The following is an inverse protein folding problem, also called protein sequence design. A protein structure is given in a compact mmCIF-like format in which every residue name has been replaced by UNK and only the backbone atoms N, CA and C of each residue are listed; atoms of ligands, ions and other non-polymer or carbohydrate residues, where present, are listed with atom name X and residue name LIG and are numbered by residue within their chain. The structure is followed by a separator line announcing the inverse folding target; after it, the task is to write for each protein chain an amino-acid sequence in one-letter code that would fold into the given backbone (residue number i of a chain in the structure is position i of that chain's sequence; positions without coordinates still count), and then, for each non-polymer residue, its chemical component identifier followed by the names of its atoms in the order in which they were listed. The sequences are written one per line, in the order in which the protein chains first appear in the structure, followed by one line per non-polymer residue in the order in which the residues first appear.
data_IF_907773598825
#
_entry.id   IF_907773598825
#
_cell.length_a   1.000
_cell.length_b   1.000
_cell.length_c   1.000
_cell.angle_alpha   90.00
_cell.angle_beta   90.00
_cell.angle_gamma   90.00
#
_symmetry.space_group_name_H-M   'P 1'
#
loop_
_entity.id
_entity.type
_entity.pdbx_description
1 polymer ?
#
# COMPACT_ATOMS: atom_id res chain seq x y z
N UNK A 1 -8.63 -6.43 -0.20
CA UNK A 1 -7.68 -5.60 1.29
C UNK A 1 -8.59 -4.89 2.01
N UNK A 2 -10.38 -5.24 1.84
CA UNK A 2 -10.94 -4.36 2.06
C UNK A 2 -11.23 -4.02 3.70
N UNK A 3 -10.67 -4.73 4.70
CA UNK A 3 -10.32 -4.18 6.26
C UNK A 3 -9.56 -3.13 6.05
N UNK A 4 -8.11 -3.13 5.29
CA UNK A 4 -7.21 -2.33 5.55
C UNK A 4 -7.03 -1.10 4.27
N UNK A 5 -7.77 -1.13 3.34
CA UNK A 5 -8.14 -0.09 2.62
C UNK A 5 -9.38 0.41 1.82
N UNK A 6 -10.12 1.43 2.09
CA UNK A 6 -11.35 1.47 1.73
C UNK A 6 -11.72 1.79 0.15
N UNK A 7 -12.52 1.89 -0.13
CA UNK A 7 -13.18 2.10 -1.71
C UNK A 7 -14.28 2.52 -1.16
N UNK A 8 -14.35 3.83 -1.48
CA UNK A 8 -16.15 4.41 -1.73
C UNK A 8 -16.71 4.27 -2.60
N UNK A 9 -17.76 3.23 -2.56
CA UNK A 9 -18.18 3.03 -4.44
C UNK A 9 -19.22 4.45 -4.85
N UNK A 10 -19.68 5.34 -3.72
CA UNK A 10 -19.57 7.15 -4.35
C UNK A 10 -18.34 7.55 -4.81
N UNK A 11 -17.23 7.28 -4.86
CA UNK A 11 -16.03 7.91 -5.04
C UNK A 11 -16.34 8.58 -6.90
N UNK A 12 -16.55 10.05 -6.75
CA UNK A 12 -16.53 10.30 -8.09
C UNK A 12 -15.29 10.23 -8.73
N UNK A 13 -13.79 10.27 -8.34
CA UNK A 13 -12.81 10.08 -8.76
C UNK A 13 -12.96 8.42 -9.98
N UNK A 14 -13.73 7.67 -9.21
CA UNK A 14 -13.91 6.40 -9.65
C UNK A 14 -14.84 6.84 -11.58
N UNK A 15 -15.48 7.69 -11.10
CA UNK A 15 -16.90 8.00 -12.40
C UNK A 15 -16.31 9.38 -13.24
N UNK A 16 -15.01 9.53 -13.21
CA UNK A 16 -14.44 10.87 -14.38
C UNK A 16 -13.79 9.89 -15.50
N UNK A 17 -14.95 9.52 -16.06
CA UNK A 17 -14.86 9.47 -17.56
C UNK A 17 -14.26 10.59 -18.34
N UNK A 18 -13.96 11.40 -18.07
CA UNK A 18 -13.45 12.58 -18.46
C UNK A 18 -12.23 12.33 -19.36
N UNK A 19 -11.86 11.62 -20.38
CA UNK A 19 -11.25 11.75 -21.50
C UNK A 19 -9.27 12.60 -21.74
N UNK A 20 -8.96 12.86 -20.38
CA UNK A 20 -7.84 12.90 -20.48
C UNK A 20 -6.99 12.36 -18.96
N UNK A 21 -7.38 11.76 -17.99
CA UNK A 21 -6.96 10.30 -17.22
C UNK A 21 -7.02 9.17 -17.68
N UNK A 22 -5.76 9.23 -18.00
CA UNK A 22 -6.05 7.55 -18.49
C UNK A 22 -6.11 6.80 -17.33
N UNK A 23 -7.24 6.08 -17.26
CA UNK A 23 -7.42 5.23 -16.29
C UNK A 23 -6.81 3.73 -16.22
N UNK A 24 -5.98 4.11 -17.99
CA UNK A 24 -5.28 2.96 -18.01
C UNK A 24 -3.65 2.87 -17.94
N UNK A 25 -3.43 3.56 -17.06
CA UNK A 25 -1.56 2.83 -16.67
C UNK A 25 -2.01 1.56 -16.80
N UNK A 26 -2.50 -0.08 -17.28
CA UNK A 26 -2.30 -0.87 -17.26
C UNK A 26 -1.90 -1.58 -16.25
N UNK A 27 -0.96 -1.09 -15.71
CA UNK A 27 0.24 -1.22 -14.87
C UNK A 27 0.00 -1.13 -13.62
N UNK A 28 -0.96 0.35 -13.20
CA UNK A 28 -1.45 0.26 -11.52
C UNK A 28 -2.85 0.08 -11.05
N UNK A 29 -2.71 -0.18 -10.26
CA UNK A 29 -4.37 -0.46 -9.52
C UNK A 29 -4.50 0.47 -8.30
N UNK A 30 -5.68 0.91 -8.38
CA UNK A 30 -6.19 2.16 -7.31
C UNK A 30 -7.11 1.37 -6.17
N UNK A 31 -6.13 1.14 -5.17
CA UNK A 31 -6.64 0.50 -3.51
C UNK A 31 -7.55 1.56 -2.79
N UNK A 32 -6.94 3.03 -3.29
CA UNK A 32 -8.12 3.60 -1.88
C UNK A 32 -7.72 4.71 -1.33
N UNK A 33 -7.96 4.82 0.03
CA UNK A 33 -7.67 5.53 1.49
C UNK A 33 -8.05 4.52 2.26
N UNK A 34 -6.45 4.41 2.93
CA UNK A 34 -6.52 3.56 4.51
C UNK A 34 -7.97 3.59 5.59
N UNK A 35 -7.84 2.53 6.18
CA UNK A 35 -9.15 2.50 6.83
C UNK A 35 -8.55 2.82 8.05
N UNK A 36 -9.55 4.10 8.98
CA UNK A 36 -8.88 5.27 9.71
C UNK A 36 -8.64 4.30 10.88
N UNK A 37 -8.30 2.58 11.37
CA UNK A 37 -7.73 2.34 12.47
C UNK A 37 -6.31 1.50 11.88
N UNK A 38 -5.80 2.05 10.40
CA UNK A 38 -4.43 1.50 9.81
C UNK A 38 -4.07 3.08 9.61
N UNK A 39 -2.29 2.75 10.17
CA UNK A 39 -1.11 3.76 9.66
C UNK A 39 -0.55 2.96 8.46
N UNK A 40 -0.49 3.77 7.89
CA UNK A 40 0.34 3.18 6.47
C UNK A 40 1.61 4.46 6.28
N UNK A 41 2.72 3.64 5.65
CA UNK A 41 3.95 4.10 5.57
C UNK A 41 4.58 4.04 4.51
N UNK A 42 5.21 4.57 3.55
CA UNK A 42 6.39 3.98 2.49
C UNK A 42 7.46 3.71 2.62
N UNK A 43 7.99 2.81 2.60
CA UNK A 43 9.93 2.03 2.63
C UNK A 43 10.45 2.19 1.24
N UNK A 44 11.35 2.77 1.40
CA UNK A 44 12.11 2.65 0.05
C UNK A 44 12.51 1.25 -0.50
N UNK A 45 12.00 0.71 -1.96
CA UNK A 45 12.13 -0.30 -2.29
C UNK A 45 12.72 -0.29 -3.93
N UNK A 46 13.74 -1.29 -4.18
CA UNK A 46 14.70 -1.37 -5.38
C UNK A 46 14.42 -2.37 -5.61
N UNK A 47 13.49 -2.54 -7.09
CA UNK A 47 13.02 -3.75 -8.13
C UNK A 47 14.35 -3.98 -9.16
N UNK A 48 15.09 -4.48 -9.44
CA UNK A 48 16.10 -4.67 -10.31
C UNK A 48 16.91 -3.58 -10.85
N UNK A 49 15.84 -2.79 -12.47
CA UNK A 49 16.28 -1.31 -12.70
C UNK A 49 15.89 -0.19 -11.98
N UNK A 50 14.63 -0.30 -11.52
CA UNK A 50 13.47 0.40 -10.54
C UNK A 50 14.08 0.84 -8.96
N UNK A 51 13.57 2.08 -8.85
CA UNK A 51 13.92 2.65 -7.57
C UNK A 51 12.76 3.64 -7.38
N UNK A 52 12.25 2.77 -6.04
CA UNK A 52 10.99 3.59 -5.74
C UNK A 52 11.52 4.08 -4.01
N UNK A 53 10.93 5.61 -4.49
CA UNK A 53 11.93 6.32 -2.89
C UNK A 53 10.61 6.92 -1.95
N UNK A 54 10.44 6.73 -0.92
CA UNK A 54 9.65 6.80 -0.37
C UNK A 54 9.52 8.53 -0.13
N UNK A 55 10.82 9.03 -0.03
CA UNK A 55 10.67 10.94 0.02
C UNK A 55 9.47 11.35 -1.54
N UNK A 56 9.47 10.70 -2.74
CA UNK A 56 8.72 10.84 -3.85
C UNK A 56 7.11 10.33 -4.03
N UNK A 57 6.79 9.76 -2.78
CA UNK A 57 5.89 9.22 -1.96
C UNK A 57 5.38 8.24 -3.40
N UNK A 58 6.54 7.21 -2.82
CA UNK A 58 6.86 6.03 -3.70
C UNK A 58 7.40 4.54 -3.41
N UNK A 59 6.65 3.69 -3.18
CA UNK A 59 7.59 2.69 -2.23
C UNK A 59 6.92 1.20 -2.07
N UNK A 60 7.63 0.48 -0.82
CA UNK A 60 7.05 -0.41 -0.23
C UNK A 60 5.83 -0.32 0.31
N UNK A 61 4.53 -0.40 0.32
CA UNK A 61 3.28 0.14 1.92
C UNK A 61 3.59 -0.84 2.65
N UNK A 62 4.15 0.04 4.09
CA UNK A 62 4.02 -0.76 5.34
C UNK A 62 2.86 -0.12 6.04
N UNK A 63 1.81 -1.32 6.99
CA UNK A 63 1.11 -1.17 7.76
C UNK A 63 0.89 -1.08 9.11
N UNK A 64 0.19 -0.38 9.83
CA UNK A 64 0.29 -0.70 11.05
C UNK A 64 -1.41 -0.33 11.55
N UNK A 65 -1.82 -1.58 12.68
CA UNK A 65 -3.26 -0.95 13.35
C UNK A 65 -3.77 -2.64 14.04
N UNK A 66 -4.69 -2.41 15.01
CA UNK A 66 -5.77 -3.30 15.32
C UNK A 66 -6.39 -4.04 14.12
N UNK A 67 -6.61 -3.41 13.06
CA UNK A 67 -7.38 -4.33 11.81
C UNK A 67 -6.80 -5.34 11.25
N UNK A 68 -5.13 -5.44 11.30
CA UNK A 68 -4.24 -6.47 10.79
C UNK A 68 -4.59 -7.82 11.83
N UNK A 69 -4.73 -8.87 11.25
CA UNK A 69 -5.11 -9.83 11.90
C UNK A 69 -3.31 -10.64 12.24
N UNK A 70 -3.36 -11.45 13.23
CA UNK A 70 -1.95 -11.72 13.49
C UNK A 70 -1.71 -13.27 13.22
N UNK A 71 -0.91 -13.54 12.65
CA UNK A 71 -0.49 -14.82 11.64
C UNK A 71 -0.76 -16.25 12.60
N UNK A 72 -1.33 -17.13 12.75
CA UNK A 72 -1.30 -18.34 13.50
C UNK A 72 -0.72 -19.34 13.32
N UNK A 73 0.13 -19.42 12.18
CA UNK A 73 1.05 -20.17 12.25
C UNK A 73 2.40 -19.52 12.99
N UNK A 74 3.26 -20.21 12.96
CA UNK A 74 4.74 -20.39 13.79
C UNK A 74 5.70 -19.42 12.97
N UNK A 75 5.76 -20.14 11.87
CA UNK A 75 6.43 -19.71 10.81
C UNK A 75 6.33 -18.21 10.23
N UNK A 76 4.99 -18.45 9.75
CA UNK A 76 4.52 -17.17 9.47
C UNK A 76 4.53 -16.15 10.41
N UNK A 77 4.40 -15.99 11.20
CA UNK A 77 4.55 -15.08 11.95
C UNK A 77 6.21 -14.65 12.47
N UNK A 78 6.68 -15.16 12.94
CA UNK A 78 8.35 -15.36 13.29
C UNK A 78 8.75 -14.91 11.67
N UNK A 79 8.13 -14.82 10.37
CA UNK A 79 8.78 -14.11 9.10
C UNK A 79 8.39 -13.02 9.58
N UNK A 80 7.04 -12.75 9.47
CA UNK A 80 6.25 -11.36 9.67
C UNK A 80 7.10 -10.76 10.80
N UNK A 81 7.51 -10.66 11.85
CA UNK A 81 8.46 -10.20 12.54
C UNK A 81 9.41 -9.67 12.80
N UNK A 82 10.20 -10.29 11.58
CA UNK A 82 11.46 -10.22 10.86
C UNK A 82 11.38 -9.09 9.76
N UNK A 83 10.66 -9.12 9.13
CA UNK A 83 9.90 -8.67 8.25
C UNK A 83 9.37 -6.91 8.60
N UNK A 84 9.05 -7.01 9.94
CA UNK A 84 8.44 -6.19 10.51
C UNK A 84 9.34 -4.85 11.26
N UNK A 85 10.82 -5.84 11.43
CA UNK A 85 11.66 -5.15 11.78
C UNK A 85 12.40 -4.26 11.38
N UNK A 86 12.59 -4.85 9.86
CA UNK A 86 13.45 -4.42 8.89
C UNK A 86 12.74 -3.29 7.98
N UNK A 87 11.53 -2.60 8.18
CA UNK A 87 10.74 -1.67 8.29
C UNK A 87 10.71 -0.77 9.54
N UNK A 88 11.15 -1.06 10.36
CA UNK A 88 11.62 0.01 11.23
C UNK A 88 10.48 -0.62 12.71
N UNK A 89 10.25 -2.18 12.82
CA UNK A 89 9.80 -2.46 14.13
C UNK A 89 8.46 -1.55 14.66
N UNK A 90 8.12 -1.74 16.15
CA UNK A 90 6.68 -1.46 16.92
C UNK A 90 5.55 -1.91 15.99
N UNK A 91 5.58 -2.69 15.52
CA UNK A 91 4.09 -3.39 15.16
C UNK A 91 3.99 -2.90 13.27
N UNK A 92 4.77 -2.31 12.42
CA UNK A 92 4.87 -1.92 11.75
C UNK A 92 4.91 -3.78 10.46
N UNK A 93 4.07 -4.01 9.93
CA UNK A 93 3.87 -4.89 8.75
C UNK A 93 4.17 -4.56 7.37
N UNK A 94 5.59 -5.14 6.75
CA UNK A 94 5.50 -5.06 5.21
C UNK A 94 4.42 -5.82 4.96
N UNK A 95 3.87 -5.08 3.50
CA UNK A 95 2.92 -5.89 2.51
C UNK A 95 3.49 -6.32 1.15
N UNK A 96 4.62 -6.43 1.03
CA UNK A 96 5.46 -6.49 -0.06
C UNK A 96 4.29 -5.84 -1.31
N UNK A 97 3.69 -4.80 -1.46
CA UNK A 97 3.16 -4.39 -2.11
C UNK A 97 3.57 -2.99 -2.27
N UNK A 98 4.19 -2.55 -3.87
CA UNK A 98 5.22 -1.39 -4.52
C UNK A 98 3.86 -0.39 -4.83
N UNK A 99 4.02 0.55 -4.62
CA UNK A 99 3.12 1.70 -4.95
C UNK A 99 3.17 3.11 -4.82
N UNK A 100 2.56 4.12 -5.30
CA UNK A 100 2.89 5.57 -4.67
C UNK A 100 1.53 5.59 -4.11
N UNK A 101 1.58 6.96 -3.45
CA UNK A 101 0.55 7.82 -2.94
C UNK A 101 0.17 8.94 -3.74
N UNK A 102 -1.05 9.23 -4.56
CA UNK A 102 -1.00 10.26 -5.13
C UNK A 102 -2.15 11.71 -4.52
N UNK A 103 -2.02 12.64 -4.71
CA UNK A 103 -2.61 13.77 -4.14
C UNK A 103 -4.09 13.82 -3.93
N UNK A 104 -4.98 12.73 -4.24
CA UNK A 104 -5.85 12.39 -3.74
C UNK A 104 -6.29 12.01 -2.51
N UNK A 105 -5.06 11.16 -1.93
CA UNK A 105 -5.31 10.83 -1.17
C UNK A 105 -5.13 9.11 -0.93
N UNK A 106 -5.16 9.00 -2.63
CA UNK A 106 -5.38 7.13 -2.48
C UNK A 106 -4.03 6.40 -2.97
N UNK A 107 -3.77 5.13 -2.40
CA UNK A 107 -2.79 4.50 -2.88
C UNK A 107 -3.21 3.38 -3.79
N UNK A 108 -2.11 3.79 -5.33
CA UNK A 108 -1.87 3.21 -6.09
C UNK A 108 -1.02 2.44 -6.28
N UNK A 109 -0.87 0.58 -6.28
CA UNK A 109 -0.52 -0.01 -6.63
C UNK A 109 0.02 -0.68 -7.38
N UNK A 110 1.41 -0.87 -7.83
CA UNK A 110 2.21 -0.86 -8.83
C UNK A 110 1.78 -2.79 -9.91
N UNK A 111 1.26 -2.89 -10.56
CA UNK A 111 1.00 -4.19 -11.47
C UNK A 111 2.25 -4.83 -11.85
N UNK A 112 2.86 -6.12 -12.08
CA UNK A 112 4.11 -6.33 -12.78
C UNK A 112 3.56 -7.56 -13.70
#
# INVERSE_FOLDING_TARGET
MGTVFQTNLFDYRLMSKNNKVKINDINYRRRGIPSQNIETKLVDYKLLNDQFLAEDNSGELCIRGFGIGRPMDKEVLENAIKEGERVGGDGWMSTGLIGSWNKDGCFYEKLY
#
